data_IF_499573302602
#
_entry.id   IF_499573302602
#
_cell.length_a   1.000
_cell.length_b   1.000
_cell.length_c   1.000
_cell.angle_alpha   90.00
_cell.angle_beta   90.00
_cell.angle_gamma   90.00
#
_symmetry.space_group_name_H-M   'P 1'
#
loop_
_entity.id
_entity.type
_entity.pdbx_description
1 polymer ?
#
# COMPACT_ATOMS: atom_id res chain seq x y z
N UNK A 1 4.61 10.92 -9.55
CA UNK A 1 3.44 10.68 -8.38
C UNK A 1 4.23 9.99 -7.08
N UNK A 2 3.04 10.03 -5.96
CA UNK A 2 3.38 9.22 -4.60
C UNK A 2 3.82 8.36 -4.92
N UNK A 3 3.04 7.47 -5.63
CA UNK A 3 2.95 5.85 -5.87
C UNK A 3 4.33 5.29 -6.41
N UNK A 4 4.73 6.20 -7.15
CA UNK A 4 6.01 5.81 -8.01
C UNK A 4 7.21 6.09 -7.61
N UNK A 5 6.93 6.90 -5.86
CA UNK A 5 7.94 6.84 -5.30
C UNK A 5 8.31 6.33 -4.21
N UNK A 6 7.49 5.48 -3.99
CA UNK A 6 7.82 4.09 -2.94
C UNK A 6 8.60 2.94 -3.42
N UNK A 7 9.59 2.26 -2.36
CA UNK A 7 10.29 1.36 -2.45
C UNK A 7 9.44 0.58 -3.37
N UNK A 8 10.69 -0.38 -4.32
CA UNK A 8 10.09 -1.07 -5.03
C UNK A 8 9.02 -1.97 -4.67
N UNK A 9 9.13 -3.10 -3.27
CA UNK A 9 8.76 -4.02 -2.99
C UNK A 9 7.31 -3.46 -2.64
N UNK A 10 6.87 -2.13 -1.79
CA UNK A 10 6.23 -1.35 -1.63
C UNK A 10 5.08 -0.98 -2.31
N UNK A 11 5.94 -0.74 -3.43
CA UNK A 11 5.14 -0.36 -4.80
C UNK A 11 4.37 -1.22 -5.61
N UNK A 12 4.89 -2.42 -5.48
CA UNK A 12 4.51 -3.74 -5.50
C UNK A 12 3.03 -3.88 -5.34
N UNK A 13 3.26 -4.34 -3.82
CA UNK A 13 2.38 -4.95 -3.53
C UNK A 13 0.96 -3.38 -2.61
N UNK A 14 1.51 -2.47 -2.65
CA UNK A 14 -0.03 -1.53 -2.80
C UNK A 14 -0.86 -1.56 -4.09
N UNK A 15 0.06 -1.73 -5.28
CA UNK A 15 -0.46 -1.82 -7.11
C UNK A 15 -1.42 -2.54 -7.06
N UNK A 16 -0.49 -4.08 -6.21
CA UNK A 16 -1.58 -5.13 -6.54
C UNK A 16 -3.10 -5.29 -5.36
N UNK A 17 -2.47 -4.93 -4.54
CA UNK A 17 -3.74 -4.61 -3.46
C UNK A 17 -4.50 -3.61 -3.66
N UNK A 18 -4.10 -2.16 -4.25
CA UNK A 18 -4.92 -1.33 -4.28
C UNK A 18 -6.09 -1.05 -5.77
N UNK A 19 -5.15 -1.61 -6.28
CA UNK A 19 -5.58 -0.58 -8.38
C UNK A 19 -5.94 -2.12 -8.58
N UNK A 20 -5.57 -3.48 -8.37
CA UNK A 20 -5.90 -4.82 -8.77
C UNK A 20 -7.00 -5.48 -7.77
N UNK A 21 -7.38 -4.55 -6.53
CA UNK A 21 -8.47 -5.52 -5.98
C UNK A 21 -7.69 -6.54 -5.13
N UNK A 22 -6.79 -7.06 -5.19
CA UNK A 22 -6.27 -8.22 -4.77
C UNK A 22 -6.15 -8.35 -2.65
N UNK A 23 -6.84 -9.52 -2.75
CA UNK A 23 -6.81 -10.02 -0.93
C UNK A 23 -5.13 -10.16 -0.53
N UNK A 24 -4.88 -9.63 0.31
CA UNK A 24 -3.17 -9.31 0.93
C UNK A 24 -2.92 -11.01 1.24
N UNK A 25 -3.72 -12.39 1.91
CA UNK A 25 -3.55 -13.39 1.11
C UNK A 25 -3.07 -14.05 -0.25
N UNK A 26 -4.17 -13.29 -1.54
CA UNK A 26 -3.26 -13.66 -2.71
C UNK A 26 -2.10 -12.78 -3.02
N UNK A 27 -1.61 -12.03 -2.82
CA UNK A 27 -0.82 -11.14 -3.09
C UNK A 27 0.88 -11.71 -2.35
N UNK A 28 0.64 -12.47 -1.03
CA UNK A 28 1.42 -13.02 -0.52
C UNK A 28 1.80 -14.55 -0.70
N UNK A 29 0.73 -14.95 -1.68
CA UNK A 29 1.18 -16.12 -2.20
C UNK A 29 1.82 -16.11 -3.58
N UNK A 30 1.31 -15.18 -4.24
CA UNK A 30 1.93 -14.67 -6.02
C UNK A 30 3.75 -14.49 -5.82
N UNK A 31 3.59 -13.46 -4.47
CA UNK A 31 4.99 -13.59 -4.20
C UNK A 31 6.05 -14.01 -3.12
N UNK A 32 5.07 -14.89 -2.78
CA UNK A 32 6.17 -16.10 -1.83
C UNK A 32 6.95 -15.58 -0.63
N UNK A 33 5.73 -14.11 0.09
CA UNK A 33 6.14 -13.82 1.18
C UNK A 33 5.09 -14.44 2.17
N UNK A 34 5.22 -13.89 3.50
CA UNK A 34 4.01 -14.05 4.64
C UNK A 34 2.88 -12.72 4.72
N UNK A 35 1.85 -12.69 4.83
CA UNK A 35 0.90 -11.69 5.07
C UNK A 35 1.34 -11.24 5.79
N UNK A 36 1.87 -11.10 6.83
CA UNK A 36 2.92 -10.21 7.99
C UNK A 36 3.75 -9.57 7.32
N UNK A 37 4.25 -9.80 6.17
CA UNK A 37 5.05 -9.14 5.54
C UNK A 37 4.32 -7.98 4.06
N UNK A 38 2.88 -8.63 3.57
CA UNK A 38 2.23 -8.02 2.89
C UNK A 38 1.89 -6.39 3.98
N UNK A 39 0.80 -6.82 4.97
CA UNK A 39 0.47 -5.84 5.85
C UNK A 39 1.54 -4.62 6.23
N UNK A 40 2.97 -5.03 6.49
CA UNK A 40 3.67 -4.66 7.02
C UNK A 40 4.15 -3.39 5.86
N UNK A 41 4.47 -4.12 4.69
CA UNK A 41 4.68 -3.02 3.79
C UNK A 41 3.26 -2.17 3.04
N UNK A 42 2.10 -2.80 3.14
CA UNK A 42 1.31 -1.76 3.15
C UNK A 42 0.96 -0.63 4.08
N UNK A 43 1.21 -1.09 5.81
CA UNK A 43 1.43 0.03 6.77
C UNK A 43 2.51 1.11 6.08
N UNK A 44 2.90 0.75 5.83
CA UNK A 44 4.58 1.52 5.28
C UNK A 44 4.14 1.97 3.99
N UNK A 45 3.36 1.95 3.03
CA UNK A 45 3.15 2.75 1.82
C UNK A 45 2.14 3.54 2.30
N UNK A 46 1.07 3.17 2.99
CA UNK A 46 -0.16 3.93 3.42
C UNK A 46 0.81 5.28 4.84
N UNK A 47 1.40 5.26 4.86
CA UNK A 47 2.39 6.12 5.74
C UNK A 47 3.25 7.11 5.01
N UNK A 48 4.12 6.64 3.91
CA UNK A 48 4.35 7.60 2.98
C UNK A 48 3.47 8.38 2.47
N UNK A 49 2.43 7.63 1.99
CA UNK A 49 1.31 8.52 0.89
C UNK A 49 0.78 9.68 1.75
N UNK A 50 0.51 9.16 2.97
CA UNK A 50 -0.29 10.17 4.04
C UNK A 50 1.00 11.23 4.47
N UNK A 51 2.44 11.03 4.47
CA UNK A 51 3.52 11.60 5.08
C UNK A 51 3.50 13.23 3.82
N UNK A 52 3.37 12.93 2.44
CA UNK A 52 3.38 13.50 1.06
C UNK A 52 1.78 14.02 1.04
N UNK A 53 0.92 13.99 0.76
CA UNK A 53 -0.04 13.93 0.49
C UNK A 53 -0.66 15.09 2.27
N UNK A 54 -0.42 14.85 3.32
CA UNK A 54 -0.83 15.45 4.30
C UNK A 54 -1.98 15.39 4.60
N UNK A 55 -2.78 16.47 5.16
CA UNK A 55 -4.09 16.69 5.76
C UNK A 55 -5.08 16.46 4.48
N UNK A 56 -4.77 16.00 3.03
CA UNK A 56 -5.41 15.93 2.08
C UNK A 56 -6.18 14.43 2.22
N UNK A 57 -4.87 13.87 2.83
CA UNK A 57 -5.35 12.23 2.48
C UNK A 57 -6.38 12.01 3.50
N UNK A 58 -5.69 12.46 5.23
CA UNK A 58 -6.81 12.53 5.82
C UNK A 58 -8.38 12.87 5.50
N UNK A 59 -8.29 14.22 5.19
CA UNK A 59 -9.86 14.38 4.85
C UNK A 59 -10.43 13.89 3.19
N UNK A 60 -9.58 12.88 2.86
CA UNK A 60 -10.39 11.84 1.89
C UNK A 60 -10.56 10.41 2.76
N UNK A 61 -9.50 10.09 3.29
CA UNK A 61 -10.05 8.72 4.78
C UNK A 61 -11.36 8.67 5.47
N UNK A 62 -11.63 10.54 5.77
CA UNK A 62 -12.74 10.47 6.77
C UNK A 62 -14.68 10.98 5.85
N UNK A 63 -13.58 11.65 4.39
CA UNK A 63 -15.05 11.35 3.67
C UNK A 63 -15.74 9.48 3.21
N UNK A 64 -14.66 8.58 2.93
CA UNK A 64 -15.07 7.57 3.27
C UNK A 64 -15.45 6.73 4.16
#
# INVERSE_FOLDING_TARGET
DVIEELPDQSKIIFKRCVLDGKKYKEVAEEMNISVNTVNTQMSRAYKFIRSRLGASFLILLSVI
#
